data_IF_934138034701
#
_entry.id   IF_934138034701
#
_cell.length_a   1.000
_cell.length_b   1.000
_cell.length_c   1.000
_cell.angle_alpha   90.00
_cell.angle_beta   90.00
_cell.angle_gamma   90.00
#
_symmetry.space_group_name_H-M   'P 1'
#
loop_
_entity.id
_entity.type
_entity.pdbx_description
1 polymer ?
#
# COMPACT_ATOMS: atom_id res chain seq x y z
N UNK A 1 -30.79 2.27 -13.66
CA UNK A 1 -29.58 2.78 -13.98
C UNK A 1 -28.82 1.81 -13.79
N UNK A 2 -27.78 1.41 -14.89
CA UNK A 2 -27.59 0.33 -15.54
C UNK A 2 -25.99 -0.72 -14.60
N UNK A 3 -26.54 -1.49 -14.68
CA UNK A 3 -25.86 -2.82 -14.42
C UNK A 3 -24.76 -3.42 -15.82
N UNK A 4 -23.69 -2.45 -16.09
CA UNK A 4 -22.61 -2.70 -17.00
C UNK A 4 -21.90 -4.25 -16.25
N UNK A 5 -22.48 -5.13 -17.05
CA UNK A 5 -21.80 -6.23 -16.78
C UNK A 5 -20.32 -6.14 -17.65
N UNK A 6 -19.15 -6.36 -17.52
CA UNK A 6 -18.10 -5.96 -18.24
C UNK A 6 -17.55 -7.57 -18.25
N UNK A 7 -17.72 -8.32 -19.12
CA UNK A 7 -17.39 -9.40 -20.36
C UNK A 7 -16.17 -9.39 -20.61
N UNK A 8 -15.41 -9.97 -19.23
CA UNK A 8 -13.76 -10.52 -19.21
C UNK A 8 -14.02 -11.30 -21.13
N UNK A 9 -13.66 -11.02 -21.72
CA UNK A 9 -12.81 -12.07 -22.54
C UNK A 9 -11.58 -12.95 -22.59
N UNK A 10 -11.65 -13.92 -22.27
CA UNK A 10 -10.23 -14.56 -21.86
C UNK A 10 -9.35 -14.21 -23.63
N UNK A 11 -7.99 -13.88 -22.90
CA UNK A 11 -7.03 -13.88 -24.19
C UNK A 11 -6.06 -15.00 -23.98
N UNK A 12 -6.67 -15.98 -23.70
CA UNK A 12 -5.57 -17.25 -24.10
C UNK A 12 -6.35 -18.27 -24.84
N UNK A 13 -6.24 -18.03 -26.34
CA UNK A 13 -6.30 -19.10 -27.34
C UNK A 13 -5.42 -20.32 -27.02
N UNK A 14 -5.69 -21.24 -26.58
CA UNK A 14 -4.98 -22.60 -26.22
C UNK A 14 -4.92 -23.19 -27.59
N UNK A 15 -4.16 -23.26 -28.25
CA UNK A 15 -3.65 -23.75 -29.33
C UNK A 15 -4.21 -25.26 -28.92
N UNK A 16 -5.47 -25.80 -30.26
CA UNK A 16 -6.06 -26.86 -29.74
C UNK A 16 -5.09 -27.69 -30.41
N UNK A 17 -4.11 -28.25 -30.47
CA UNK A 17 -3.30 -29.12 -30.22
C UNK A 17 -3.75 -30.64 -29.56
N UNK A 18 -4.96 -31.20 -30.11
CA UNK A 18 -5.50 -32.12 -29.84
C UNK A 18 -6.41 -32.36 -30.88
N UNK A 19 -6.30 -32.65 -32.05
CA UNK A 19 -6.89 -33.16 -33.13
C UNK A 19 -6.62 -34.11 -34.11
N UNK A 20 -5.07 -34.95 -33.88
CA UNK A 20 -4.91 -36.07 -34.98
C UNK A 20 -6.31 -36.60 -35.01
N UNK A 21 -7.07 -36.71 -35.92
CA UNK A 21 -8.31 -37.16 -36.49
C UNK A 21 -7.28 -38.69 -37.10
N UNK A 22 -7.64 -39.56 -36.06
CA UNK A 22 -7.21 -40.93 -36.50
C UNK A 22 -8.06 -41.47 -37.54
N UNK A 23 -7.96 -41.55 -38.61
CA UNK A 23 -8.62 -41.89 -39.99
C UNK A 23 -8.07 -43.25 -40.28
N UNK A 24 -8.71 -43.97 -39.13
CA UNK A 24 -8.22 -45.74 -39.28
C UNK A 24 -9.81 -46.13 -40.30
N UNK A 25 -8.93 -46.05 -41.66
CA UNK A 25 -9.39 -46.87 -42.70
C UNK A 25 -9.32 -48.36 -42.45
N UNK A 26 -10.82 -48.97 -41.79
CA UNK A 26 -10.95 -50.06 -41.34
C UNK A 26 -10.92 -50.95 -42.66
N UNK A 27 -9.92 -51.33 -43.25
CA UNK A 27 -9.78 -51.95 -44.75
C UNK A 27 -10.65 -53.29 -43.99
N UNK A 28 -11.92 -53.13 -45.03
CA UNK A 28 -12.88 -54.15 -45.39
C UNK A 28 -12.53 -55.56 -46.24
N UNK A 29 -10.76 -54.97 -46.47
CA UNK A 29 -9.92 -56.34 -46.94
C UNK A 29 -9.80 -57.40 -46.42
N UNK A 30 -9.42 -57.46 -44.66
CA UNK A 30 -8.98 -58.17 -44.06
C UNK A 30 -9.81 -59.56 -43.56
N UNK A 31 -11.45 -59.06 -43.47
CA UNK A 31 -12.08 -60.54 -43.59
C UNK A 31 -12.28 -61.28 -44.63
N UNK A 32 -12.13 -60.82 -45.84
CA UNK A 32 -12.24 -61.29 -46.85
C UNK A 32 -10.86 -62.36 -46.90
N UNK A 33 -9.66 -62.12 -46.50
CA UNK A 33 -8.52 -62.75 -47.05
C UNK A 33 -8.33 -63.91 -45.53
N UNK A 34 -8.51 -63.68 -44.68
CA UNK A 34 -8.92 -64.39 -43.25
C UNK A 34 -9.56 -65.59 -43.78
N UNK A 35 -10.16 -66.15 -44.71
CA UNK A 35 -11.57 -66.73 -45.26
C UNK A 35 -10.05 -68.38 -46.33
N UNK A 36 -9.36 -67.42 -46.64
CA UNK A 36 -8.12 -68.30 -47.30
C UNK A 36 -7.20 -69.56 -46.30
N UNK A 37 -7.19 -69.08 -45.16
CA UNK A 37 -6.63 -69.83 -44.38
C UNK A 37 -7.63 -70.92 -44.04
N UNK A 38 -8.36 -71.50 -44.38
CA UNK A 38 -9.73 -72.94 -44.09
C UNK A 38 -9.50 -73.60 -45.23
N UNK A 39 -9.23 -74.84 -45.07
CA UNK A 39 -9.32 -75.59 -46.38
C UNK A 39 -10.62 -75.33 -47.49
N UNK A 40 -10.96 -75.21 -48.09
CA UNK A 40 -12.09 -74.74 -49.21
C UNK A 40 -12.99 -76.00 -49.23
N UNK A 41 -12.34 -77.45 -48.85
CA UNK A 41 -13.01 -78.47 -48.75
C UNK A 41 -13.30 -79.37 -47.54
N UNK A 42 -14.69 -79.58 -47.65
CA UNK A 42 -15.12 -80.63 -45.84
C UNK A 42 -14.76 -82.06 -46.31
N UNK A 43 -14.67 -82.48 -47.69
CA UNK A 43 -14.82 -83.86 -48.07
C UNK A 43 -13.63 -84.36 -48.57
N UNK A 44 -12.65 -85.23 -47.95
CA UNK A 44 -12.13 -86.26 -49.02
C UNK A 44 -12.73 -86.86 -50.48
N UNK A 45 -12.09 -85.75 -51.54
CA UNK A 45 -12.34 -86.41 -52.82
C UNK A 45 -11.54 -87.57 -53.29
N UNK A 46 -10.90 -88.56 -52.93
CA UNK A 46 -10.06 -89.56 -53.85
C UNK A 46 -9.94 -90.28 -53.04
N UNK A 47 -9.54 -91.37 -53.69
CA UNK A 47 -9.85 -92.93 -52.95
C UNK A 47 -8.48 -93.01 -52.23
N UNK A 48 -7.28 -92.62 -52.24
CA UNK A 48 -6.27 -92.92 -52.01
C UNK A 48 -5.98 -92.43 -50.55
N UNK A 49 -6.62 -90.73 -50.54
CA UNK A 49 -6.88 -90.04 -49.48
C UNK A 49 -8.17 -90.55 -48.56
N UNK A 50 -9.16 -91.18 -48.82
CA UNK A 50 -9.80 -92.35 -48.15
C UNK A 50 -9.63 -93.45 -47.32
N UNK A 51 -8.46 -93.80 -47.77
CA UNK A 51 -7.71 -94.90 -48.18
C UNK A 51 -6.90 -94.45 -46.16
N UNK A 52 -6.16 -93.93 -46.84
CA UNK A 52 -5.53 -93.03 -45.78
C UNK A 52 -5.63 -92.83 -44.36
N UNK A 53 -7.10 -92.35 -44.34
CA UNK A 53 -8.12 -92.21 -43.22
C UNK A 53 -8.69 -93.39 -42.63
N UNK A 54 -8.88 -94.49 -43.48
CA UNK A 54 -9.55 -95.66 -43.35
C UNK A 54 -8.69 -96.56 -42.55
N UNK A 55 -7.30 -96.16 -42.78
CA UNK A 55 -6.14 -96.71 -42.16
C UNK A 55 -6.10 -96.19 -40.98
N UNK A 56 -6.03 -95.38 -40.83
CA UNK A 56 -6.41 -94.69 -39.36
C UNK A 56 -7.36 -94.65 -38.83
N UNK A 57 -8.36 -94.88 -39.16
CA UNK A 57 -9.42 -94.78 -37.80
C UNK A 57 -9.71 -96.61 -37.45
N UNK A 58 -9.27 -96.94 -38.61
CA UNK A 58 -8.95 -98.40 -37.98
C UNK A 58 -7.96 -99.00 -36.86
N UNK A 59 -6.50 -98.12 -37.28
CA UNK A 59 -5.75 -98.07 -36.58
C UNK A 59 -6.18 -97.77 -34.88
N UNK A 60 -6.59 -97.04 -35.10
CA UNK A 60 -7.47 -96.10 -33.52
C UNK A 60 -8.22 -96.88 -32.92
N UNK A 61 -9.13 -97.86 -34.00
CA UNK A 61 -10.12 -98.21 -33.68
C UNK A 61 -9.48 -99.94 -32.98
N UNK A 62 -8.76 -100.44 -33.43
CA UNK A 62 -7.91 -101.43 -33.06
C UNK A 62 -7.05 -101.17 -31.59
N UNK A 63 -6.40 -99.98 -31.53
CA UNK A 63 -5.44 -99.52 -30.52
C UNK A 63 -6.57 -99.87 -29.11
N UNK A 64 -8.07 -98.74 -29.83
CA UNK A 64 -8.79 -98.83 -28.74
C UNK A 64 -9.37 -100.07 -28.12
N UNK A 65 -8.95 -101.22 -28.85
CA UNK A 65 -9.66 -102.79 -28.10
C UNK A 65 -8.36 -103.67 -28.06
N UNK A 66 -7.39 -103.33 -28.32
CA UNK A 66 -5.78 -103.40 -27.39
C UNK A 66 -6.00 -103.07 -25.64
N UNK A 67 -6.29 -101.92 -26.02
CA UNK A 67 -5.92 -100.83 -24.25
C UNK A 67 -7.43 -100.99 -23.27
N UNK A 68 -8.22 -102.04 -23.80
CA UNK A 68 -8.97 -102.57 -23.30
C UNK A 68 -8.98 -103.90 -22.09
N UNK A 69 -7.45 -104.65 -22.92
CA UNK A 69 -7.69 -106.71 -22.95
C UNK A 69 -7.15 -106.48 -21.43
N UNK A 70 -6.35 -105.59 -20.43
CA UNK A 70 -6.05 -106.16 -18.92
C UNK A 70 -7.06 -105.77 -18.55
N UNK A 71 -7.64 -104.67 -18.71
CA UNK A 71 -8.75 -104.55 -17.56
C UNK A 71 -9.87 -105.13 -18.18
N UNK A 72 -9.92 -106.21 -18.84
CA UNK A 72 -10.34 -106.86 -19.20
C UNK A 72 -10.25 -108.34 -18.54
N UNK A 73 -9.00 -108.88 -18.68
CA UNK A 73 -8.70 -110.44 -17.77
C UNK A 73 -8.95 -109.86 -16.66
N UNK A 74 -8.82 -108.76 -15.98
CA UNK A 74 -8.76 -108.38 -14.40
C UNK A 74 -9.98 -109.00 -13.71
N UNK A 75 -11.15 -108.20 -14.26
CA UNK A 75 -13.15 -108.37 -14.23
C UNK A 75 -13.55 -110.06 -14.47
N UNK A 76 -12.90 -111.35 -14.08
CA UNK A 76 -13.72 -112.93 -14.75
C UNK A 76 -15.65 -113.01 -14.65
N UNK A 77 -15.88 -112.38 -13.07
CA UNK A 77 -16.88 -113.13 -12.87
C UNK A 77 -18.10 -112.89 -13.64
N UNK A 78 -18.27 -111.70 -14.35
CA UNK A 78 -19.37 -111.39 -15.43
C UNK A 78 -19.15 -111.25 -16.51
N UNK A 79 -18.15 -111.43 -17.11
CA UNK A 79 -17.77 -111.22 -18.67
C UNK A 79 -17.81 -112.41 -19.38
N UNK A 80 -17.72 -113.83 -18.98
CA UNK A 80 -17.73 -115.23 -19.26
C UNK A 80 -19.17 -115.90 -20.47
N UNK A 81 -20.24 -114.93 -19.71
CA UNK A 81 -21.64 -115.25 -20.26
C UNK A 81 -21.53 -114.66 -21.93
N UNK A 82 -21.04 -113.30 -21.72
CA UNK A 82 -21.42 -112.33 -23.19
C UNK A 82 -19.92 -112.42 -24.08
N UNK A 83 -18.87 -112.14 -23.25
CA UNK A 83 -18.17 -112.46 -24.54
C UNK A 83 -17.83 -113.53 -25.09
N UNK A 84 -18.29 -114.74 -24.35
CA UNK A 84 -18.10 -116.22 -25.22
C UNK A 84 -17.07 -116.73 -24.34
N UNK A 85 -16.77 -117.90 -24.63
CA UNK A 85 -15.99 -118.96 -23.44
C UNK A 85 -14.13 -118.91 -24.45
N UNK A 86 -14.16 -118.50 -25.67
CA UNK A 86 -13.23 -118.46 -26.54
C UNK A 86 -12.35 -117.74 -26.77
N UNK A 87 -13.20 -116.14 -26.61
CA UNK A 87 -12.75 -114.85 -26.30
C UNK A 87 -12.16 -114.31 -24.82
N UNK A 88 -13.25 -114.80 -23.71
CA UNK A 88 -12.68 -114.93 -22.36
C UNK A 88 -11.41 -115.69 -22.12
N UNK A 89 -10.94 -116.94 -22.62
CA UNK A 89 -9.64 -117.73 -22.70
C UNK A 89 -8.95 -117.19 -23.70
N UNK A 90 -9.06 -116.56 -24.55
CA UNK A 90 -7.56 -115.78 -25.35
C UNK A 90 -7.57 -114.53 -24.74
N UNK A 91 -8.47 -113.72 -23.67
CA UNK A 91 -8.00 -112.50 -23.05
C UNK A 91 -7.16 -112.90 -21.62
N UNK A 92 -7.28 -114.09 -21.26
CA UNK A 92 -6.78 -114.52 -20.18
C UNK A 92 -5.72 -115.12 -20.24
N UNK A 93 -5.01 -115.98 -21.39
CA UNK A 93 -3.94 -116.35 -22.14
C UNK A 93 -3.29 -115.18 -22.41
N UNK A 94 -3.33 -113.79 -23.11
CA UNK A 94 -3.22 -112.94 -23.61
C UNK A 94 -2.47 -112.07 -22.43
N UNK A 95 -3.18 -112.35 -20.81
CA UNK A 95 -2.72 -111.51 -19.84
C UNK A 95 -1.32 -112.41 -19.46
N UNK A 96 -1.90 -113.62 -19.38
CA UNK A 96 -0.93 -114.75 -18.57
C UNK A 96 0.42 -114.33 -18.95
N UNK A 97 0.40 -114.31 -20.44
CA UNK A 97 1.91 -113.78 -21.33
C UNK A 97 2.36 -112.59 -20.99
N UNK A 98 1.43 -111.58 -21.32
CA UNK A 98 1.72 -110.21 -20.52
C UNK A 98 2.30 -110.14 -18.72
N UNK A 99 2.01 -110.72 -18.20
CA UNK A 99 2.35 -110.89 -16.67
C UNK A 99 3.57 -111.22 -16.75
N UNK A 100 4.15 -112.57 -17.75
CA UNK A 100 5.11 -113.45 -17.52
C UNK A 100 5.98 -112.71 -17.99
N UNK A 101 5.54 -111.60 -18.99
CA UNK A 101 7.00 -110.55 -19.79
C UNK A 101 7.21 -110.07 -18.39
N UNK A 102 6.39 -109.28 -17.54
CA UNK A 102 6.45 -108.00 -16.36
C UNK A 102 7.27 -108.91 -15.44
N UNK A 103 7.12 -109.97 -15.54
CA UNK A 103 7.81 -110.04 -13.87
C UNK A 103 8.91 -110.77 -14.40
N UNK A 104 9.36 -111.12 -15.38
CA UNK A 104 10.53 -111.34 -16.23
C UNK A 104 11.29 -110.25 -16.29
N UNK A 105 11.28 -108.99 -16.53
CA UNK A 105 11.44 -107.63 -17.01
C UNK A 105 11.96 -107.15 -15.77
N UNK A 106 10.89 -107.39 -14.84
CA UNK A 106 11.12 -107.31 -13.37
C UNK A 106 12.92 -107.77 -12.61
N UNK A 107 12.77 -108.87 -13.13
CA UNK A 107 13.18 -109.61 -12.34
C UNK A 107 14.46 -109.37 -12.92
N UNK A 108 14.90 -109.43 -14.18
CA UNK A 108 15.54 -108.60 -14.94
C UNK A 108 16.64 -107.19 -14.72
N UNK A 109 15.38 -107.01 -14.64
CA UNK A 109 15.49 -105.13 -14.02
C UNK A 109 16.45 -105.28 -12.38
N UNK A 110 15.97 -105.81 -11.91
CA UNK A 110 16.75 -106.55 -10.12
C UNK A 110 17.81 -106.83 -9.90
N UNK A 111 17.91 -108.15 -11.35
CA UNK A 111 19.24 -108.22 -11.45
C UNK A 111 20.46 -107.69 -11.83
N UNK A 112 20.14 -106.60 -12.82
CA UNK A 112 21.18 -105.71 -13.06
C UNK A 112 21.51 -104.78 -12.55
N UNK A 113 20.49 -104.26 -12.07
CA UNK A 113 21.06 -103.36 -11.00
C UNK A 113 21.77 -103.50 -9.68
N UNK A 114 21.59 -104.94 -8.96
CA UNK A 114 22.25 -105.96 -8.17
C UNK A 114 23.93 -105.80 -9.16
N UNK A 115 23.77 -106.92 -10.39
CA UNK A 115 25.10 -106.57 -10.95
C UNK A 115 26.03 -105.16 -10.87
N UNK A 116 25.64 -103.96 -11.21
CA UNK A 116 25.83 -102.68 -11.51
C UNK A 116 26.39 -102.18 -9.84
N UNK A 117 25.78 -102.66 -8.62
CA UNK A 117 25.85 -102.47 -7.51
C UNK A 117 27.15 -103.65 -6.85
N UNK A 118 27.57 -104.25 -7.93
CA UNK A 118 28.66 -105.72 -7.88
C UNK A 118 29.48 -105.07 -8.70
N UNK A 119 29.96 -104.23 -9.14
CA UNK A 119 30.58 -104.24 -10.83
C UNK A 119 32.31 -104.14 -10.17
N UNK A 120 32.53 -103.97 -8.62
CA UNK A 120 33.96 -104.01 -8.39
C UNK A 120 34.67 -105.43 -8.23
N UNK A 121 33.37 -106.53 -8.77
CA UNK A 121 33.69 -108.07 -8.38
C UNK A 121 33.92 -108.78 -9.91
N UNK A 122 34.06 -107.84 -11.31
CA UNK A 122 33.69 -108.73 -12.66
C UNK A 122 35.13 -109.50 -13.13
N UNK A 123 35.78 -109.54 -11.81
CA UNK A 123 37.10 -110.50 -12.10
C UNK A 123 36.91 -111.53 -11.45
N UNK A 124 35.43 -111.82 -11.14
CA UNK A 124 35.03 -113.11 -10.17
C UNK A 124 34.42 -114.17 -11.31
N UNK A 125 34.73 -115.48 -10.92
CA UNK A 125 34.13 -116.47 -12.03
C UNK A 125 32.03 -116.06 -11.80
N UNK A 126 31.58 -115.64 -10.59
CA UNK A 126 30.22 -115.83 -10.33
C UNK A 126 30.05 -114.54 -11.02
N UNK A 127 30.12 -114.01 -10.96
CA UNK A 127 29.86 -112.06 -11.58
C UNK A 127 29.58 -112.55 -13.15
N UNK A 128 30.63 -113.28 -13.74
CA UNK A 128 30.56 -113.29 -15.24
C UNK A 128 29.43 -114.45 -15.57
N UNK A 129 29.37 -115.42 -14.37
CA UNK A 129 28.21 -116.44 -14.89
C UNK A 129 26.64 -115.88 -14.77
N UNK A 130 26.76 -115.10 -13.81
CA UNK A 130 25.78 -114.06 -13.47
C UNK A 130 25.34 -113.02 -14.50
N UNK A 131 26.22 -112.75 -15.55
CA UNK A 131 26.27 -112.11 -16.27
C UNK A 131 25.31 -112.84 -18.03
N UNK A 132 26.26 -113.89 -17.98
CA UNK A 132 25.96 -114.51 -18.61
C UNK A 132 24.13 -115.56 -18.74
N UNK A 133 24.05 -115.82 -17.54
CA UNK A 133 22.67 -115.31 -17.59
C UNK A 133 21.56 -114.30 -17.81
N UNK A 134 22.02 -113.57 -17.39
CA UNK A 134 21.20 -112.41 -17.56
C UNK A 134 20.82 -112.33 -18.85
N UNK A 135 22.11 -112.27 -20.05
CA UNK A 135 21.79 -112.17 -21.43
C UNK A 135 21.13 -113.08 -21.90
N UNK A 136 21.23 -114.36 -21.36
CA UNK A 136 20.57 -115.64 -21.94
C UNK A 136 19.09 -115.28 -21.38
N UNK A 137 18.53 -115.02 -20.37
CA UNK A 137 17.01 -114.16 -20.20
C UNK A 137 16.55 -113.33 -21.17
N UNK A 138 17.11 -112.29 -20.90
CA UNK A 138 16.99 -110.92 -22.13
C UNK A 138 17.14 -111.89 -23.93
N UNK A 139 17.26 -112.89 -23.74
CA UNK A 139 17.45 -113.54 -25.37
C UNK A 139 16.02 -114.07 -25.43
N UNK A 140 15.49 -114.92 -24.29
CA UNK A 140 14.25 -115.13 -24.09
C UNK A 140 12.92 -114.31 -24.16
N UNK A 141 13.62 -112.69 -23.91
CA UNK A 141 12.50 -111.88 -23.73
C UNK A 141 11.89 -111.46 -25.33
N UNK A 142 12.61 -111.87 -26.29
CA UNK A 142 12.51 -111.44 -27.71
C UNK A 142 11.09 -112.85 -28.41
N UNK A 143 11.34 -114.29 -28.00
CA UNK A 143 10.25 -115.18 -28.48
C UNK A 143 9.00 -114.53 -27.45
N UNK A 144 8.84 -114.43 -26.46
CA UNK A 144 7.93 -114.02 -25.65
C UNK A 144 7.34 -112.81 -26.39
N UNK A 145 7.96 -111.78 -26.27
CA UNK A 145 7.24 -110.40 -27.28
C UNK A 145 6.49 -110.97 -28.53
N UNK A 146 7.21 -111.47 -29.33
CA UNK A 146 6.48 -112.09 -30.13
C UNK A 146 5.63 -112.97 -30.09
N UNK A 147 5.07 -113.84 -29.18
CA UNK A 147 3.95 -114.65 -28.86
C UNK A 147 3.04 -113.91 -28.01
N UNK A 148 3.48 -113.00 -27.46
CA UNK A 148 2.01 -111.57 -27.05
C UNK A 148 1.83 -111.10 -28.12
N UNK A 149 2.53 -111.19 -29.23
CA UNK A 149 1.98 -110.41 -30.53
C UNK A 149 1.33 -111.08 -31.30
N UNK A 150 1.26 -111.98 -31.22
CA UNK A 150 0.81 -113.37 -31.93
C UNK A 150 -0.65 -113.31 -31.24
N UNK A 151 -0.43 -113.52 -29.97
CA UNK A 151 -1.67 -113.45 -28.96
C UNK A 151 -2.72 -112.77 -29.18
N UNK A 152 -1.82 -111.28 -29.12
CA UNK A 152 -3.30 -109.73 -29.42
C UNK A 152 -4.11 -110.24 -30.65
N UNK A 153 -2.83 -110.46 -31.69
CA UNK A 153 -3.40 -110.63 -33.17
C UNK A 153 -4.77 -111.70 -33.11
N UNK A 154 -4.49 -112.57 -32.28
CA UNK A 154 -5.36 -113.31 -32.35
C UNK A 154 -6.98 -113.62 -31.71
N UNK A 155 -6.65 -112.69 -30.34
CA UNK A 155 -7.54 -112.15 -29.42
C UNK A 155 -8.30 -110.78 -30.17
N UNK A 156 -7.62 -109.92 -31.14
CA UNK A 156 -7.96 -108.58 -31.96
C UNK A 156 -8.73 -109.74 -33.08
N UNK A 157 -8.28 -110.66 -33.39
CA UNK A 157 -9.04 -111.14 -34.85
C UNK A 157 -10.58 -111.71 -33.83
N UNK A 158 -10.29 -112.44 -32.87
CA UNK A 158 -11.98 -113.05 -32.25
C UNK A 158 -12.93 -111.44 -31.98
N UNK A 159 -12.23 -110.78 -31.23
CA UNK A 159 -13.03 -109.66 -30.91
C UNK A 159 -13.42 -108.88 -32.77
N UNK A 160 -12.86 -108.56 -33.67
CA UNK A 160 -13.12 -108.37 -34.59
C UNK A 160 -14.17 -109.19 -35.35
N UNK A 161 -14.15 -110.12 -35.25
CA UNK A 161 -15.17 -111.16 -35.80
C UNK A 161 -16.40 -111.13 -34.78
N UNK A 162 -16.35 -110.69 -33.93
CA UNK A 162 -17.60 -110.81 -33.00
C UNK A 162 -17.95 -108.84 -32.73
N UNK A 163 -18.55 -108.15 -33.85
CA UNK A 163 -18.77 -106.47 -33.27
C UNK A 163 -19.64 -106.77 -31.87
N UNK A 164 -20.30 -107.63 -31.74
CA UNK A 164 -21.18 -107.53 -30.09
C UNK A 164 -20.66 -107.15 -28.85
N UNK A 165 -19.44 -108.51 -28.70
CA UNK A 165 -18.42 -108.75 -27.91
C UNK A 165 -17.32 -107.75 -27.62
N UNK A 166 -17.35 -107.50 -28.80
CA UNK A 166 -16.01 -106.04 -29.00
C UNK A 166 -16.81 -104.90 -28.36
N UNK A 167 -18.52 -104.41 -28.85
CA UNK A 167 -18.91 -103.05 -28.00
C UNK A 167 -18.90 -103.34 -26.98
N UNK A 168 -19.18 -104.51 -26.33
CA UNK A 168 -19.85 -105.05 -24.83
C UNK A 168 -18.27 -104.76 -23.57
N UNK A 169 -17.67 -104.80 -24.32
CA UNK A 169 -15.85 -104.33 -24.03
C UNK A 169 -15.61 -102.69 -23.91
N UNK A 170 -16.01 -102.24 -24.72
CA UNK A 170 -16.16 -100.80 -24.77
C UNK A 170 -17.10 -99.69 -24.24
N UNK A 171 -17.72 -100.32 -24.11
CA UNK A 171 -19.17 -99.74 -23.04
C UNK A 171 -19.02 -100.33 -21.20
N UNK A 172 -18.57 -101.65 -21.39
CA UNK A 172 -18.74 -102.33 -19.55
C UNK A 172 -16.99 -101.35 -19.30
N UNK A 173 -15.92 -100.99 -19.63
CA UNK A 173 -15.09 -101.18 -19.15
C UNK A 173 -14.13 -99.72 -20.17
N UNK A 174 -14.25 -98.79 -18.79
CA UNK A 174 -13.89 -97.35 -19.18
C UNK A 174 -12.52 -97.48 -18.69
N UNK A 175 -11.71 -98.39 -17.68
CA UNK A 175 -10.59 -98.50 -16.79
C UNK A 175 -9.29 -98.49 -17.81
N UNK A 176 -9.09 -97.49 -18.45
CA UNK A 176 -7.85 -97.31 -19.11
C UNK A 176 -6.57 -96.88 -18.50
N UNK A 177 -5.49 -97.01 -18.40
CA UNK A 177 -4.25 -96.35 -18.18
C UNK A 177 -3.94 -95.31 -18.81
N UNK A 178 -3.81 -94.15 -18.03
CA UNK A 178 -3.57 -92.92 -18.71
C UNK A 178 -2.19 -92.56 -20.02
N UNK A 179 -2.11 -93.69 -19.95
CA UNK A 179 -0.83 -93.69 -20.83
C UNK A 179 -1.41 -94.57 -22.11
N UNK A 180 -1.98 -95.18 -22.24
CA UNK A 180 -2.95 -95.77 -23.36
C UNK A 180 -4.15 -94.80 -24.48
N UNK A 181 -4.49 -93.81 -22.83
CA UNK A 181 -5.28 -92.63 -23.13
C UNK A 181 -5.21 -91.69 -23.90
N UNK A 182 -3.74 -91.14 -23.34
CA UNK A 182 -3.02 -90.20 -23.97
C UNK A 182 -2.75 -90.44 -25.52
N UNK A 183 -1.78 -91.67 -25.87
CA UNK A 183 -1.37 -92.05 -26.88
C UNK A 183 -2.74 -92.16 -27.85
N UNK A 184 -4.11 -92.55 -27.66
CA UNK A 184 -5.47 -92.51 -28.54
C UNK A 184 -5.73 -91.26 -28.61
N UNK A 185 -5.14 -90.15 -27.97
CA UNK A 185 -5.75 -88.56 -27.98
C UNK A 185 -4.67 -88.27 -29.08
N UNK A 186 -3.47 -88.66 -29.23
CA UNK A 186 -2.52 -88.29 -29.82
C UNK A 186 -2.66 -88.62 -31.35
N UNK A 187 -3.58 -89.82 -31.54
CA UNK A 187 -3.86 -90.42 -32.47
C UNK A 187 -4.90 -90.03 -33.32
N UNK A 188 -5.72 -89.52 -32.10
CA UNK A 188 -6.95 -88.64 -32.88
C UNK A 188 -6.57 -87.70 -33.18
N UNK A 189 -6.04 -86.69 -32.65
CA UNK A 189 -5.22 -85.18 -32.71
C UNK A 189 -4.74 -85.07 -33.84
N UNK A 190 -3.74 -86.21 -34.44
CA UNK A 190 -3.19 -86.84 -35.67
C UNK A 190 -4.00 -86.70 -36.71
N UNK A 191 -4.99 -87.53 -36.88
CA UNK A 191 -6.08 -87.88 -37.51
C UNK A 191 -7.06 -86.48 -37.70
N UNK A 192 -7.02 -85.68 -37.01
CA UNK A 192 -7.53 -84.25 -37.69
C UNK A 192 -6.50 -83.59 -38.49
N UNK A 193 -5.57 -83.55 -38.05
CA UNK A 193 -4.24 -82.76 -39.35
C UNK A 193 -3.95 -83.55 -39.91
N UNK A 194 -3.77 -84.49 -40.12
CA UNK A 194 -4.14 -85.05 -41.87
C UNK A 194 -5.27 -85.38 -42.56
N UNK A 195 -6.51 -85.62 -41.73
CA UNK A 195 -7.54 -84.93 -42.71
C UNK A 195 -7.67 -83.46 -42.99
N UNK A 196 -7.50 -82.72 -42.04
CA UNK A 196 -7.21 -80.77 -42.93
C UNK A 196 -5.95 -80.66 -43.54
N UNK A 197 -5.36 -81.39 -43.63
CA UNK A 197 -3.77 -81.33 -44.93
C UNK A 197 -4.00 -82.09 -46.30
N UNK A 198 -4.80 -83.23 -45.77
CA UNK A 198 -5.55 -83.90 -46.87
C UNK A 198 -6.60 -82.99 -47.90
N UNK A 199 -7.42 -82.26 -47.19
CA UNK A 199 -8.00 -81.37 -47.69
C UNK A 199 -7.92 -80.36 -48.83
N UNK A 200 -6.23 -79.58 -48.41
CA UNK A 200 -5.76 -78.55 -48.68
C UNK A 200 -4.76 -79.21 -49.75
N UNK A 201 -5.12 -78.20 -50.97
CA UNK A 201 -4.29 -78.30 -52.09
C UNK A 201 -3.29 -77.68 -51.99
N UNK A 202 -2.32 -78.29 -53.00
CA UNK A 202 -1.38 -77.60 -52.72
C UNK A 202 -1.21 -76.28 -53.29
N UNK A 203 -2.36 -75.58 -54.45
CA UNK A 203 -2.68 -73.97 -55.17
C UNK A 203 -2.99 -73.47 -53.25
N UNK A 204 -3.81 -73.86 -52.63
CA UNK A 204 -4.53 -73.35 -51.04
C UNK A 204 -3.36 -73.03 -50.29
N UNK A 205 -2.46 -74.39 -50.16
CA UNK A 205 -1.23 -74.09 -49.37
C UNK A 205 -0.15 -73.15 -49.53
N UNK A 206 -0.02 -72.65 -51.07
CA UNK A 206 0.59 -71.80 -52.14
C UNK A 206 0.00 -70.28 -51.18
N UNK A 207 -1.19 -70.28 -51.78
CA UNK A 207 -1.81 -69.20 -51.22
C UNK A 207 -1.65 -68.67 -49.85
N UNK A 208 -1.95 -69.35 -48.81
CA UNK A 208 -1.88 -69.10 -47.48
C UNK A 208 -0.55 -68.70 -47.19
N UNK A 209 1.02 -69.32 -47.62
CA UNK A 209 2.09 -68.87 -47.70
C UNK A 209 2.54 -67.66 -48.22
N UNK A 210 1.75 -67.59 -49.31
CA UNK A 210 1.80 -65.88 -50.14
C UNK A 210 1.64 -65.53 -48.91
N UNK A 211 0.12 -65.06 -48.72
CA UNK A 211 -0.85 -64.43 -47.42
C UNK A 211 -0.30 -64.21 -45.87
N UNK A 212 0.54 -65.13 -45.78
CA UNK A 212 1.46 -64.68 -44.37
C UNK A 212 2.52 -64.20 -44.70
N UNK A 213 3.28 -64.29 -45.76
CA UNK A 213 4.48 -63.55 -45.86
C UNK A 213 4.15 -61.99 -46.47
N UNK A 214 2.94 -62.07 -46.49
CA UNK A 214 2.49 -60.22 -47.48
C UNK A 214 2.25 -60.04 -46.02
N UNK A 215 1.04 -60.24 -45.40
CA UNK A 215 0.53 -59.66 -43.79
C UNK A 215 2.34 -59.78 -43.12
N UNK A 216 3.17 -60.11 -42.84
CA UNK A 216 4.57 -60.40 -42.43
C UNK A 216 5.17 -59.21 -42.86
N UNK A 217 5.31 -58.85 -44.24
CA UNK A 217 5.76 -57.69 -44.75
C UNK A 217 5.14 -56.18 -44.47
N UNK A 218 3.79 -55.97 -44.38
CA UNK A 218 3.31 -55.37 -43.70
C UNK A 218 3.30 -55.30 -42.37
N UNK A 219 3.27 -55.55 -41.89
CA UNK A 219 3.91 -55.76 -40.20
C UNK A 219 4.64 -55.15 -39.89
N UNK A 220 6.16 -55.75 -41.08
CA UNK A 220 7.57 -54.67 -40.43
C UNK A 220 7.45 -53.43 -41.33
N UNK A 221 7.08 -53.32 -42.14
CA UNK A 221 6.67 -51.93 -42.91
C UNK A 221 5.84 -50.99 -41.43
N UNK A 222 4.92 -51.17 -40.81
CA UNK A 222 4.05 -50.66 -40.05
C UNK A 222 4.82 -50.51 -38.89
N UNK A 223 6.11 -51.73 -38.17
CA UNK A 223 7.00 -51.39 -37.51
C UNK A 223 7.49 -50.96 -37.66
N UNK A 224 8.01 -50.35 -39.09
CA UNK A 224 9.29 -49.59 -38.97
C UNK A 224 8.46 -47.90 -38.89
N UNK A 225 7.21 -48.04 -39.24
CA UNK A 225 6.84 -46.57 -39.03
C UNK A 225 6.23 -45.91 -37.81
N UNK A 226 6.09 -46.96 -37.00
CA UNK A 226 5.44 -47.11 -35.55
C UNK A 226 6.84 -46.20 -35.15
N UNK A 227 8.38 -46.70 -35.31
CA UNK A 227 9.72 -46.85 -34.46
C UNK A 227 10.05 -45.30 -34.92
N UNK A 228 9.71 -44.95 -36.22
CA UNK A 228 10.02 -43.81 -36.95
C UNK A 228 9.38 -42.53 -35.75
N UNK A 229 8.11 -42.84 -36.06
CA UNK A 229 6.91 -41.69 -34.94
C UNK A 229 7.50 -41.93 -33.79
N UNK A 230 7.80 -43.13 -33.13
CA UNK A 230 8.27 -42.54 -31.91
C UNK A 230 9.63 -42.11 -31.71
N UNK A 231 10.49 -42.29 -32.42
CA UNK A 231 11.60 -41.35 -32.65
C UNK A 231 11.47 -39.89 -32.47
N UNK A 232 10.55 -39.47 -33.57
CA UNK A 232 10.02 -38.27 -33.95
C UNK A 232 8.96 -37.25 -32.62
N UNK A 233 8.53 -38.19 -31.76
CA UNK A 233 7.76 -38.00 -30.70
C UNK A 233 8.52 -38.04 -29.63
N UNK A 234 10.00 -38.67 -29.13
CA UNK A 234 10.73 -37.97 -28.55
C UNK A 234 11.54 -37.31 -28.49
N UNK A 235 12.39 -37.27 -29.78
CA UNK A 235 12.85 -35.68 -30.49
C UNK A 235 11.91 -34.50 -29.50
N UNK A 236 10.64 -34.50 -30.55
CA UNK A 236 9.99 -33.24 -30.33
C UNK A 236 9.68 -33.16 -28.56
N UNK A 237 9.39 -33.92 -27.79
CA UNK A 237 9.28 -34.36 -26.50
C UNK A 237 10.36 -33.36 -25.65
N UNK A 238 11.51 -33.97 -26.27
CA UNK A 238 13.09 -33.67 -25.91
C UNK A 238 13.26 -31.99 -25.86
N UNK A 239 12.91 -31.66 -27.03
CA UNK A 239 13.27 -30.21 -27.18
C UNK A 239 12.36 -29.39 -26.73
N UNK A 240 10.39 -29.95 -26.55
CA UNK A 240 9.88 -29.40 -25.68
C UNK A 240 10.47 -28.96 -24.11
N UNK A 241 10.66 -30.00 -23.45
CA UNK A 241 11.10 -29.88 -22.31
C UNK A 241 12.58 -28.85 -21.94
N UNK A 242 13.24 -29.03 -23.12
CA UNK A 242 14.54 -28.11 -22.95
C UNK A 242 14.14 -26.49 -23.13
N UNK A 243 13.05 -26.48 -23.80
CA UNK A 243 12.54 -25.47 -24.06
C UNK A 243 11.94 -24.38 -22.95
N UNK A 244 11.07 -25.41 -21.86
CA UNK A 244 10.34 -25.13 -21.01
C UNK A 244 11.71 -25.32 -19.75
N UNK A 245 12.74 -25.58 -19.68
CA UNK A 245 13.99 -25.45 -18.88
C UNK A 245 14.56 -24.36 -18.95
N UNK A 246 14.57 -23.70 -20.26
CA UNK A 246 15.34 -22.36 -20.86
C UNK A 246 14.24 -21.23 -20.19
N UNK A 247 12.68 -21.24 -20.11
CA UNK A 247 12.02 -20.48 -19.53
C UNK A 247 11.67 -20.62 -18.23
N UNK A 248 11.96 -21.48 -17.68
CA UNK A 248 11.79 -21.51 -16.23
C UNK A 248 13.46 -20.79 -15.67
N UNK A 249 14.39 -21.09 -15.92
CA UNK A 249 15.57 -20.22 -16.09
C UNK A 249 15.38 -19.05 -16.19
N UNK A 250 15.03 -18.58 -17.20
CA UNK A 250 14.57 -17.07 -17.42
C UNK A 250 13.75 -16.46 -16.32
N UNK A 251 12.32 -17.11 -16.09
CA UNK A 251 11.29 -16.99 -15.15
C UNK A 251 12.43 -16.60 -13.67
N UNK A 252 13.44 -17.41 -13.58
CA UNK A 252 14.07 -17.35 -11.65
C UNK A 252 15.18 -15.93 -12.12
N UNK A 253 15.57 -15.67 -12.94
CA UNK A 253 16.57 -14.64 -13.35
C UNK A 253 15.21 -13.39 -13.40
N UNK A 254 14.27 -13.59 -13.49
CA UNK A 254 12.96 -12.49 -13.44
C UNK A 254 12.71 -12.19 -11.84
N UNK A 255 12.55 -13.02 -11.39
CA UNK A 255 12.38 -13.68 -10.09
C UNK A 255 13.57 -12.88 -8.87
N UNK A 256 14.61 -12.99 -9.58
CA UNK A 256 15.61 -12.50 -8.59
C UNK A 256 16.19 -10.97 -9.05
N UNK A 257 15.54 -10.53 -10.27
CA UNK A 257 15.91 -9.44 -10.87
C UNK A 257 14.58 -8.59 -9.65
N UNK A 258 13.43 -8.65 -9.55
CA UNK A 258 12.24 -8.51 -9.41
C UNK A 258 12.34 -8.52 -7.71
N UNK A 259 12.97 -9.17 -6.76
CA UNK A 259 13.11 -9.33 -5.57
C UNK A 259 14.45 -8.11 -5.13
N UNK A 260 15.41 -7.89 -5.56
CA UNK A 260 16.07 -7.05 -5.91
C UNK A 260 15.85 -5.89 -5.78
N UNK A 261 15.19 -5.16 -6.95
CA UNK A 261 14.64 -3.84 -7.22
C UNK A 261 13.08 -4.13 -6.07
N UNK A 262 12.48 -4.64 -5.70
CA UNK A 262 11.64 -4.26 -4.43
C UNK A 262 12.58 -4.49 -3.05
N UNK A 263 13.60 -4.87 -2.86
CA UNK A 263 14.60 -4.65 -1.42
C UNK A 263 15.11 -3.22 -1.87
N UNK A 264 15.61 -3.21 -2.81
CA UNK A 264 16.41 -1.92 -2.89
C UNK A 264 15.29 -0.39 -3.10
N UNK A 265 14.38 -0.35 -4.07
CA UNK A 265 13.39 0.38 -3.76
C UNK A 265 12.49 0.44 -1.96
N UNK A 266 12.44 -0.40 -1.32
CA UNK A 266 12.01 -0.58 0.22
C UNK A 266 13.16 0.33 0.66
N UNK A 267 14.59 -0.19 0.65
CA UNK A 267 15.82 0.23 0.98
C UNK A 267 15.74 2.26 1.35
N UNK A 268 15.52 2.47 -0.90
CA UNK A 268 15.43 3.79 -0.68
C UNK A 268 14.20 4.72 -0.24
N UNK A 269 13.06 3.99 -0.17
CA UNK A 269 11.74 4.84 0.17
C UNK A 269 12.09 4.71 1.88
N UNK A 270 12.65 3.63 2.71
CA UNK A 270 13.09 3.91 4.55
C UNK A 270 14.13 4.79 4.35
N UNK A 271 14.70 4.99 3.99
CA UNK A 271 15.91 5.96 3.86
C UNK A 271 15.17 7.12 3.60
N UNK A 272 14.82 7.66 2.81
CA UNK A 272 13.90 8.56 2.01
C UNK A 272 13.22 9.12 3.44
N UNK A 273 12.37 8.86 3.92
CA UNK A 273 11.29 8.87 5.02
C UNK A 273 12.38 9.28 6.45
N UNK A 274 13.14 8.21 6.47
CA UNK A 274 14.32 8.72 7.57
C UNK A 274 14.90 10.08 7.78
N UNK A 275 15.39 9.99 6.56
CA UNK A 275 15.91 11.57 6.09
C UNK A 275 14.82 13.19 5.92
N UNK A 276 13.65 12.54 5.54
CA UNK A 276 12.73 13.57 5.55
C UNK A 276 11.62 13.54 7.26
N UNK A 277 11.90 13.10 7.74
CA UNK A 277 11.89 12.79 9.38
C UNK A 277 12.25 13.58 10.01
N UNK A 278 13.78 13.58 9.79
CA UNK A 278 15.16 14.29 10.38
C UNK A 278 14.90 15.65 10.05
N UNK A 279 14.53 16.05 8.93
CA UNK A 279 14.74 17.25 8.02
C UNK A 279 13.67 18.07 8.98
N UNK A 280 12.07 17.17 8.54
CA UNK A 280 11.17 17.83 9.22
C UNK A 280 10.84 18.17 11.45
N UNK A 281 11.82 17.35 11.80
CA UNK A 281 12.30 17.65 13.08
C UNK A 281 12.97 18.62 12.98
N UNK A 282 14.13 19.19 12.62
CA UNK A 282 14.74 19.83 12.58
C UNK A 282 13.84 21.41 12.51
N UNK A 283 13.36 21.24 11.28
CA UNK A 283 12.44 22.54 10.79
C UNK A 283 11.46 22.77 11.90
N UNK A 284 10.81 21.95 12.36
CA UNK A 284 10.04 22.30 13.45
C UNK A 284 10.90 22.84 14.90
N UNK A 285 12.00 22.56 15.24
CA UNK A 285 12.87 23.25 16.59
C UNK A 285 13.50 24.06 15.71
N UNK A 286 13.53 24.39 14.60
CA UNK A 286 14.34 25.84 14.25
C UNK A 286 12.98 27.05 13.63
N UNK A 287 11.71 26.54 13.73
CA UNK A 287 10.96 27.84 14.00
C UNK A 287 10.40 27.93 15.43
N UNK A 288 10.15 26.81 15.98
CA UNK A 288 10.11 26.97 17.45
C UNK A 288 11.21 27.80 17.91
N UNK A 289 12.00 27.62 17.99
CA UNK A 289 13.46 29.24 18.37
C UNK A 289 13.01 29.94 17.87
N UNK A 290 12.25 30.49 16.71
CA UNK A 290 11.96 31.50 16.00
C UNK A 290 10.85 32.28 16.52
N UNK A 291 10.04 30.93 16.60
CA UNK A 291 8.60 31.66 17.69
C UNK A 291 8.87 32.65 18.73
N UNK A 292 10.19 31.35 19.45
CA UNK A 292 10.08 31.72 21.03
C UNK A 292 11.00 33.17 20.96
N UNK A 293 11.94 33.80 20.05
CA UNK A 293 12.76 34.71 20.16
C UNK A 293 11.48 35.93 20.05
N UNK A 294 10.70 35.86 19.14
CA UNK A 294 9.88 36.80 18.30
C UNK A 294 8.82 37.02 19.62
N UNK A 295 8.52 36.08 20.43
CA UNK A 295 8.00 35.94 21.54
C UNK A 295 8.21 36.92 22.41
N UNK A 296 9.54 36.93 22.64
CA UNK A 296 9.96 37.55 24.03
C UNK A 296 10.39 38.89 23.55
N UNK A 297 10.59 38.78 22.07
CA UNK A 297 10.92 40.65 21.50
C UNK A 297 9.34 41.29 20.97
N UNK A 298 8.05 40.78 21.52
CA UNK A 298 6.88 40.96 21.75
C UNK A 298 7.13 41.72 22.81
N UNK A 299 7.81 40.73 24.03
CA UNK A 299 7.56 40.92 25.28
C UNK A 299 7.87 41.89 26.05
N UNK A 300 8.99 41.92 25.33
CA UNK A 300 10.24 43.55 25.78
C UNK A 300 9.74 44.60 25.22
N UNK A 301 9.20 44.29 23.74
CA UNK A 301 8.50 45.58 23.13
C UNK A 301 7.39 46.32 24.36
N UNK A 302 6.32 45.27 24.46
CA UNK A 302 5.01 45.56 25.75
C UNK A 302 6.14 46.31 26.45
N UNK A 303 6.88 45.54 27.74
CA UNK A 303 7.53 46.12 28.69
C UNK A 303 8.29 47.53 28.76
N UNK A 304 9.00 47.93 27.28
CA UNK A 304 9.54 49.40 26.93
C UNK A 304 8.46 50.24 26.54
N UNK A 305 7.05 50.15 25.56
CA UNK A 305 5.89 50.90 25.68
C UNK A 305 5.22 51.04 26.93
N UNK A 306 5.02 49.86 27.71
CA UNK A 306 4.85 50.28 28.69
C UNK A 306 5.47 51.09 30.01
N UNK A 307 6.32 51.30 30.39
CA UNK A 307 7.21 52.07 30.78
C UNK A 307 7.57 53.63 30.18
N UNK A 308 7.71 53.88 29.07
CA UNK A 308 7.40 55.02 28.25
C UNK A 308 6.07 55.40 28.60
N UNK A 309 4.87 54.68 28.45
CA UNK A 309 3.78 55.18 28.82
C UNK A 309 3.36 56.13 30.39
N UNK A 310 4.34 55.11 31.20
CA UNK A 310 4.45 55.59 32.44
C UNK A 310 5.00 57.29 33.00
N UNK A 311 6.59 56.87 32.28
CA UNK A 311 7.69 58.54 32.21
C UNK A 311 6.60 59.34 31.38
N UNK A 312 6.36 59.35 30.47
CA UNK A 312 5.07 59.99 29.79
C UNK A 312 3.98 60.57 30.58
N UNK A 313 2.96 59.88 31.49
CA UNK A 313 2.08 60.20 32.20
C UNK A 313 3.08 60.88 33.60
N UNK A 314 3.71 60.40 33.96
CA UNK A 314 4.65 61.26 35.35
C UNK A 314 5.36 62.36 34.88
N UNK A 315 5.70 62.51 33.51
CA UNK A 315 6.26 64.23 33.03
C UNK A 315 5.01 65.00 32.79
N UNK A 316 4.20 64.21 32.25
CA UNK A 316 2.86 65.10 31.96
C UNK A 316 2.12 65.49 33.12
N UNK A 317 1.93 64.97 34.38
CA UNK A 317 1.65 65.24 35.75
C UNK A 317 2.45 66.50 36.17
N UNK A 318 3.70 66.04 36.21
CA UNK A 318 4.66 67.18 36.97
C UNK A 318 4.71 68.22 36.31
N UNK A 319 4.41 68.27 34.88
CA UNK A 319 3.78 69.36 34.20
C UNK A 319 2.40 70.14 34.43
N UNK A 320 1.46 69.32 34.73
CA UNK A 320 0.27 69.75 35.43
C UNK A 320 0.46 70.14 36.14
N UNK A 321 1.47 70.04 37.17
CA UNK A 321 1.26 70.95 39.11
C UNK A 321 2.04 71.85 38.18
N UNK A 322 3.11 72.20 37.57
CA UNK A 322 3.74 72.86 37.56
C UNK A 322 2.87 74.32 37.03
N UNK A 323 2.16 74.08 35.89
CA UNK A 323 0.85 74.91 35.34
C UNK A 323 0.04 75.41 36.02
N UNK A 324 -0.60 74.43 37.69
CA UNK A 324 -1.54 74.97 38.21
C UNK A 324 -0.95 75.62 39.33
N UNK A 325 0.43 75.49 39.66
CA UNK A 325 1.17 76.43 40.81
C UNK A 325 1.28 77.91 40.14
N UNK A 326 1.99 77.75 38.71
CA UNK A 326 1.80 79.17 37.86
C UNK A 326 0.52 79.64 38.13
N UNK A 327 -0.17 79.15 37.37
CA UNK A 327 -1.40 79.57 37.43
C UNK A 327 -1.62 80.41 38.68
N UNK A 328 -1.72 79.55 39.87
CA UNK A 328 -1.96 80.12 41.06
C UNK A 328 -1.56 81.45 41.76
N UNK A 329 -0.43 81.43 41.33
CA UNK A 329 0.60 82.47 41.94
C UNK A 329 0.27 83.88 40.78
N UNK A 330 -0.01 83.54 39.53
CA UNK A 330 -0.98 84.52 38.40
C UNK A 330 -2.00 84.93 38.83
N UNK A 331 -3.04 83.94 39.24
CA UNK A 331 -3.77 84.68 40.38
C UNK A 331 -3.72 85.18 41.28
N UNK A 332 -2.98 85.15 42.26
CA UNK A 332 -2.57 85.66 43.75
C UNK A 332 -1.77 87.21 43.08
N UNK A 333 -1.41 87.70 42.02
CA UNK A 333 -0.75 88.67 41.98
C UNK A 333 -1.56 89.51 40.77
N UNK A 334 -2.98 88.92 40.35
CA UNK A 334 -3.87 89.50 39.79
C UNK A 334 -4.90 90.20 41.40
N UNK A 335 -5.18 88.94 42.47
CA UNK A 335 -5.91 89.67 43.75
C UNK A 335 -5.21 90.66 44.34
N UNK A 336 -3.50 90.69 44.38
CA UNK A 336 -2.63 91.55 45.22
C UNK A 336 -2.89 92.94 44.05
N UNK A 337 -3.05 93.05 42.77
CA UNK A 337 -2.81 94.01 41.63
C UNK A 337 -4.39 94.62 42.16
N UNK A 338 -5.40 93.90 42.34
CA UNK A 338 -6.74 94.48 42.14
C UNK A 338 -6.75 95.65 43.32
N UNK A 339 -6.50 94.75 44.54
CA UNK A 339 -6.31 95.33 45.57
C UNK A 339 -5.83 96.45 45.91
N UNK A 340 -4.82 96.30 45.42
CA UNK A 340 -3.83 97.67 45.41
C UNK A 340 -4.38 98.80 44.62
N UNK A 341 -4.90 98.02 43.38
CA UNK A 341 -5.52 98.99 42.59
C UNK A 341 -6.88 100.07 43.38
N UNK A 342 -7.37 99.58 44.00
CA UNK A 342 -8.70 99.45 44.32
C UNK A 342 -8.33 100.34 45.64
N UNK A 343 -7.07 100.14 46.63
CA UNK A 343 -7.03 100.84 47.51
C UNK A 343 -6.25 102.22 46.75
N UNK A 344 -5.89 102.23 45.90
CA UNK A 344 -5.39 103.74 45.33
C UNK A 344 -6.25 104.33 44.47
N UNK A 345 -7.61 103.77 43.76
CA UNK A 345 -8.76 104.49 43.38
C UNK A 345 -9.15 105.09 44.99
N UNK A 346 -9.56 104.57 45.80
CA UNK A 346 -10.14 104.64 47.03
C UNK A 346 -9.64 105.88 47.43
N UNK A 347 -7.95 106.22 47.98
CA UNK A 347 -7.09 107.48 48.40
C UNK A 347 -7.19 108.26 47.15
N UNK A 348 -7.03 107.87 45.88
CA UNK A 348 -7.37 109.01 45.26
C UNK A 348 -8.93 109.66 44.97
N UNK A 349 -9.59 109.28 45.32
CA UNK A 349 -11.47 109.66 44.99
C UNK A 349 -11.30 110.32 46.52
N UNK A 350 -10.64 109.92 47.95
CA UNK A 350 -10.55 110.69 48.87
C UNK A 350 -9.81 112.07 48.96
N UNK A 351 -8.51 111.96 48.05
CA UNK A 351 -8.21 113.43 47.97
C UNK A 351 -8.70 113.76 47.13
N UNK A 352 -9.54 113.53 45.48
CA UNK A 352 -10.27 114.60 44.48
C UNK A 352 -11.32 115.30 45.43
N UNK A 353 -12.50 114.43 46.48
CA UNK A 353 -13.40 115.02 47.40
C UNK A 353 -12.13 116.54 47.85
N UNK A 354 -11.68 116.05 49.18
CA UNK A 354 -10.25 117.46 49.33
C UNK A 354 -10.15 118.19 48.43
N UNK A 355 -9.73 117.83 47.49
CA UNK A 355 -9.05 119.01 46.33
C UNK A 355 -10.35 120.06 46.14
N UNK A 356 -11.78 119.08 46.05
CA UNK A 356 -12.90 119.73 45.80
C UNK A 356 -13.22 120.90 46.63
N UNK A 357 -13.05 120.19 47.76
CA UNK A 357 -13.58 121.22 48.90
C UNK A 357 -12.30 122.55 49.19
N UNK A 358 -11.23 121.76 49.13
CA UNK A 358 -9.98 123.40 49.02
C UNK A 358 -10.03 124.38 47.83
N UNK A 359 -10.78 123.28 46.76
CA UNK A 359 -10.69 124.50 45.63
C UNK A 359 -11.98 125.53 45.48
N UNK A 360 -13.24 124.97 46.20
CA UNK A 360 -14.37 125.54 46.72
C UNK A 360 -14.19 126.92 48.09
N UNK A 361 -13.47 126.36 48.62
CA UNK A 361 -12.78 127.18 50.10
C UNK A 361 -11.98 128.42 49.47
N UNK A 362 -11.02 127.81 48.81
CA UNK A 362 -10.42 129.12 47.59
C UNK A 362 -10.77 130.11 46.86
N UNK A 363 -11.75 129.63 46.19
CA UNK A 363 -12.69 130.41 45.31
C UNK A 363 -13.50 131.21 46.42
N UNK A 364 -14.47 130.71 47.47
CA UNK A 364 -15.01 131.64 48.89
C UNK A 364 -13.41 132.83 49.23
N UNK A 365 -12.50 132.15 49.16
CA UNK A 365 -11.42 133.27 49.99
C UNK A 365 -11.01 134.09 48.78
N UNK A 366 -11.28 133.99 47.54
CA UNK A 366 -10.59 134.97 46.13
C UNK A 366 -12.07 135.75 46.28
N UNK A 367 -13.12 135.44 46.51
CA UNK A 367 -14.40 136.01 46.46
C UNK A 367 -14.34 136.89 47.44
N UNK A 368 -14.15 136.73 48.75
CA UNK A 368 -13.27 137.43 49.70
C UNK A 368 -12.64 138.41 49.65
N UNK A 369 -11.54 138.10 49.10
CA UNK A 369 -10.50 139.24 48.70
C UNK A 369 -10.34 139.91 48.18
N UNK A 370 -11.43 139.44 46.81
CA UNK A 370 -12.18 141.04 46.05
C UNK A 370 -12.96 141.96 46.03
N UNK A 371 -14.16 141.53 47.39
CA UNK A 371 -14.70 142.15 48.47
C UNK A 371 -13.82 143.43 49.09
N UNK A 372 -12.98 142.28 49.45
CA UNK A 372 -12.02 143.57 50.12
C UNK A 372 -11.28 144.29 49.44
N UNK A 373 -10.52 143.92 48.58
CA UNK A 373 -9.96 144.89 47.71
C UNK A 373 -10.71 145.82 46.93
N UNK A 374 -12.14 145.93 46.61
CA UNK A 374 -12.96 146.41 46.64
C UNK A 374 -13.59 148.06 47.53
N UNK A 375 -13.29 147.35 48.57
CA UNK A 375 -13.44 147.98 50.10
C UNK A 375 -12.43 148.76 50.34
N UNK A 376 -10.96 148.16 50.19
CA UNK A 376 -9.99 149.01 50.00
C UNK A 376 -9.28 150.01 48.92
N UNK A 377 -10.25 149.75 47.63
CA UNK A 377 -10.30 150.69 46.96
C UNK A 377 -11.22 151.81 46.90
N UNK A 378 -12.44 151.69 47.82
CA UNK A 378 -13.78 152.54 47.91
C UNK A 378 -13.08 153.38 49.08
N UNK A 379 -12.62 152.90 50.05
CA UNK A 379 -11.48 153.90 51.46
C UNK A 379 -10.61 154.19 50.86
N UNK A 380 -9.70 154.05 50.09
CA UNK A 380 -8.70 154.86 48.69
C UNK A 380 -8.94 155.84 48.50
N UNK A 381 -10.44 156.10 47.53
CA UNK A 381 -11.14 156.61 46.88
C UNK A 381 -11.63 157.68 47.79
N UNK A 382 -12.20 157.04 49.26
CA UNK A 382 -12.86 158.18 50.14
C UNK A 382 -11.98 158.89 50.75
N UNK A 383 -10.95 158.46 50.88
CA UNK A 383 -9.37 159.39 52.00
C UNK A 383 -9.02 160.62 50.79
N UNK A 384 -8.71 160.30 48.96
CA UNK A 384 -8.46 160.95 48.39
C UNK A 384 -9.74 161.87 48.10
N UNK A 385 -10.75 162.14 48.05
CA UNK A 385 -12.03 162.45 47.90
C UNK A 385 -12.04 163.57 49.16
N UNK A 386 -11.51 162.89 50.34
CA UNK A 386 -11.59 163.93 51.71
C UNK A 386 -10.20 164.83 51.36
N UNK A 387 -9.44 164.40 50.98
CA UNK A 387 -8.00 165.04 51.25
C UNK A 387 -8.03 165.72 50.25
N UNK A 388 -8.79 165.65 49.11
CA UNK A 388 -9.43 166.87 47.99
C UNK A 388 -10.20 167.98 48.88
N UNK A 389 -11.54 167.85 49.33
CA UNK A 389 -12.33 168.48 49.90
C UNK A 389 -11.30 168.76 51.20
N UNK A 390 -10.42 168.95 52.11
CA UNK A 390 -9.65 168.98 52.74
C UNK A 390 -8.80 170.45 52.04
N UNK A 391 -8.34 170.26 51.06
CA UNK A 391 -7.41 170.91 50.52
C UNK A 391 -7.93 172.39 50.01
N UNK A 392 -9.34 171.82 49.35
CA UNK A 392 -10.43 173.19 48.61
C UNK A 392 -10.34 174.02 49.61
N UNK A 393 -11.12 173.51 51.27
CA UNK A 393 -11.44 173.95 52.38
C UNK A 393 -10.27 175.07 52.86
N UNK A 394 -9.22 174.60 52.83
CA UNK A 394 -7.92 174.90 52.93
C UNK A 394 -7.78 176.40 52.49
N UNK A 395 -8.00 176.25 50.91
CA UNK A 395 -7.87 177.15 49.86
C UNK A 395 -8.78 178.54 50.26
N UNK A 396 -9.86 178.13 50.41
CA UNK A 396 -11.18 178.74 50.19
C UNK A 396 -10.67 179.49 51.92
N UNK A 397 -10.39 179.30 53.30
CA UNK A 397 -10.16 179.79 54.02
C UNK A 397 -8.72 181.10 54.28
N UNK A 398 -8.20 180.34 53.17
CA UNK A 398 -6.82 181.36 52.66
C UNK A 398 -7.39 182.54 52.03
N UNK A 399 -8.45 182.27 50.98
CA UNK A 399 -9.02 183.53 50.31
C UNK A 399 -10.03 184.47 51.26
N UNK A 400 -10.64 183.96 52.20
CA UNK A 400 -11.31 184.52 52.87
C UNK A 400 -10.26 185.62 54.24
N UNK A 401 -8.91 185.02 54.55
CA UNK A 401 -7.91 185.50 55.32
C UNK A 401 -7.38 186.67 54.85
N UNK A 402 -7.16 186.31 53.15
CA UNK A 402 -7.13 187.47 52.30
C UNK A 402 -7.99 188.34 52.50
N UNK A 403 -8.84 188.25 51.94
CA UNK A 403 -10.15 189.50 51.87
C UNK A 403 -10.38 190.15 53.26
N UNK A 404 -10.23 189.45 54.25
CA UNK A 404 -10.13 190.18 55.39
C UNK A 404 -8.98 191.31 55.82
N UNK A 405 -7.70 190.29 55.18
CA UNK A 405 -6.54 191.61 55.43
C UNK A 405 -7.07 192.83 54.98
N UNK A 406 -7.19 192.46 53.33
CA UNK A 406 -7.28 193.52 52.33
C UNK A 406 -8.41 194.65 53.23
N UNK A 407 -9.10 194.26 53.52
CA UNK A 407 -10.71 195.30 54.21
C UNK A 407 -9.94 195.72 55.55
N UNK A 408 -8.79 195.40 56.16
CA UNK A 408 -8.74 195.74 57.51
C UNK A 408 -7.57 196.41 56.97
N UNK A 409 -6.91 196.45 56.00
CA UNK A 409 -5.23 197.29 55.49
C UNK A 409 -6.19 198.49 54.93
N UNK A 410 -7.11 198.48 54.10
CA UNK A 410 -7.64 200.07 53.33
C UNK A 410 -8.76 200.74 54.85
N UNK A 411 -9.35 200.00 55.49
CA UNK A 411 -9.75 200.74 56.68
C UNK A 411 -8.82 201.69 57.45
N UNK A 412 -7.59 200.84 58.18
CA UNK A 412 -6.55 200.92 58.51
C UNK A 412 -5.81 202.76 57.71
N UNK A 413 -5.83 202.19 56.99
CA UNK A 413 -4.78 203.14 55.59
C UNK A 413 -5.60 204.55 55.58
N UNK A 414 -7.02 204.64 55.35
CA UNK A 414 -7.87 205.53 55.29
C UNK A 414 -8.29 206.79 56.55
N UNK A 415 -8.00 205.86 58.03
CA UNK A 415 -8.45 206.65 59.28
C UNK A 415 -6.72 207.46 59.38
N UNK A 416 -5.38 206.85 58.62
CA UNK A 416 -3.82 206.99 58.97
C UNK A 416 -3.95 208.31 58.19
N UNK A 417 -4.38 208.36 57.11
CA UNK A 417 -3.99 209.91 55.90
C UNK A 417 -5.02 210.83 56.07
N UNK A 418 -5.65 210.78 57.02
CA UNK A 418 -6.58 211.84 57.36
C UNK A 418 -6.38 213.09 58.07
N UNK A 419 -5.52 212.24 59.36
CA UNK A 419 -4.91 213.10 60.44
C UNK A 419 -3.60 214.05 60.10
N UNK A 420 -2.84 214.04 58.94
CA UNK A 420 -1.55 214.74 58.85
C UNK A 420 -0.83 215.02 58.08
N UNK A 421 -0.97 216.47 57.21
CA UNK A 421 -0.46 217.40 56.65
C UNK A 421 -1.10 218.62 56.17
N UNK A 422 -1.28 219.71 57.54
CA UNK A 422 -1.44 221.35 57.58
C UNK A 422 -1.82 221.93 58.57
N UNK A 423 -1.05 222.25 59.65
CA UNK A 423 0.24 222.30 59.50
C UNK A 423 1.30 222.37 60.87
N UNK A 424 1.84 221.41 61.27
CA UNK A 424 2.65 220.73 62.67
C UNK A 424 3.29 220.04 62.96
N UNK A 425 4.62 220.49 63.48
CA UNK A 425 5.63 219.35 64.20
C UNK A 425 5.68 218.07 63.52
N UNK A 426 7.77 217.56 63.33
CA UNK A 426 8.38 217.79 64.15
C UNK A 426 8.40 215.41 64.60
N UNK A 427 9.49 215.39 63.87
CA UNK A 427 10.46 215.07 64.54
C UNK A 427 10.63 213.96 65.62
N UNK A 428 11.25 212.46 65.32
CA UNK A 428 11.35 211.78 66.92
C UNK A 428 11.16 210.28 65.56
N UNK A 429 12.89 209.12 65.44
CA UNK A 429 14.01 208.84 66.23
C UNK A 429 13.76 208.11 67.65
N UNK A 430 13.74 206.74 67.41
CA UNK A 430 14.39 206.19 68.20
C UNK A 430 13.77 204.55 68.11
N UNK A 431 14.93 203.92 67.84
CA UNK A 431 16.20 203.42 68.55
C UNK A 431 15.99 202.18 69.81
N UNK A 432 16.08 201.35 70.08
CA UNK A 432 16.40 200.09 70.50
C UNK A 432 16.16 198.62 70.70
N UNK A 433 16.89 197.76 69.78
CA UNK A 433 17.91 197.05 70.86
C UNK A 433 17.23 196.04 71.88
N UNK A 434 18.17 194.32 71.63
CA UNK A 434 17.99 193.43 72.13
C UNK A 434 16.82 192.40 72.06
N UNK A 435 16.57 191.44 71.75
CA UNK A 435 17.97 190.40 72.33
C UNK A 435 17.85 188.94 72.04
N UNK A 436 18.87 188.02 72.11
CA UNK A 436 18.39 186.60 72.67
C UNK A 436 17.43 185.75 73.33
N UNK A 437 17.24 184.59 72.97
CA UNK A 437 16.46 183.80 73.46
C UNK A 437 15.49 182.68 72.78
N UNK A 438 16.51 181.69 73.37
CA UNK A 438 16.17 180.22 73.22
C UNK A 438 14.83 179.99 73.29
N UNK A 439 14.05 178.98 72.15
CA UNK A 439 13.26 177.56 72.95
C UNK A 439 11.81 177.16 72.39
N UNK A 440 11.90 175.59 71.94
CA UNK A 440 10.76 174.87 72.13
C UNK A 440 9.55 175.44 71.39
N UNK A 441 8.93 174.74 70.62
CA UNK A 441 7.34 174.49 70.49
C UNK A 441 7.29 173.89 69.15
N UNK A 442 7.27 172.26 68.85
CA UNK A 442 5.86 172.10 68.49
C UNK A 442 5.10 172.58 66.98
N UNK A 443 5.00 171.96 66.24
CA UNK A 443 4.22 170.69 65.81
C UNK A 443 5.24 169.88 64.45
#
# INVERSE_FOLDING_TARGET
MALDSLTLVPLYKGSNSNRIRLMAETSKKSASLLKSLVPSKSKLTTIETKRIMSVLDETIHKVKLVSLLSSAASNNEGLEGMLGEDITKAVRENEDLCQLLLDKANYLQEEEMRLHEEEEFEDEGWFRDRLLSIQQQKSHLLPLKQQIKESTKNTLRLLLNNPQAARFLQMQLLDRSAEAQSFIDSLTELRGFLFEKLLTSPMEARDKAQFIQDVTRQNKRNQEVINDLESELAESLKNRDAEVQKENFVIQELKNHLHQVLRFSENSLLRTKHEAEKQQKADVRASQARVAKIRQEIQQLRSQFHNLLMENREAEQALRKKKYKVETEIENWIQKYDIEMSEKQDEYEELDIIHKEEKAQLEQLKDRHKALLEEFSQIRAEQEINSKKNLEAEQEMVRMVRAATLIQAVWKGYLVRSVLRSKKRKRGKGKAKDKKGKAKGKR
#
